data_IF_724330216556
#
_entry.id   IF_724330216556
#
_cell.length_a   1.000
_cell.length_b   1.000
_cell.length_c   1.000
_cell.angle_alpha   90.00
_cell.angle_beta   90.00
_cell.angle_gamma   90.00
#
_symmetry.space_group_name_H-M   'P 1'
#
loop_
_entity.id
_entity.type
_entity.pdbx_description
1 polymer ?
#
# COMPACT_ATOMS: atom_id res chain seq x y z
N UNK A 1 8.04 12.88 29.41
CA UNK A 1 7.74 11.98 29.39
C UNK A 1 8.61 11.10 28.84
N UNK A 2 9.27 10.26 29.84
CA UNK A 2 10.16 9.40 29.62
C UNK A 2 9.24 8.51 29.02
N UNK A 3 9.73 7.77 27.72
CA UNK A 3 9.32 6.63 27.00
C UNK A 3 9.83 5.58 27.70
N UNK A 4 9.50 4.62 28.33
CA UNK A 4 10.95 3.17 28.67
C UNK A 4 10.05 2.41 27.38
N UNK A 5 11.27 2.28 26.09
CA UNK A 5 11.42 1.06 25.26
C UNK A 5 12.12 -0.07 26.21
N UNK A 6 11.34 -1.10 26.52
CA UNK A 6 12.43 -1.93 26.92
C UNK A 6 13.09 -2.34 25.93
N UNK A 7 14.34 -2.21 26.31
CA UNK A 7 15.79 -3.20 25.91
C UNK A 7 16.44 -3.29 24.86
N UNK A 8 16.08 -2.18 23.77
CA UNK A 8 16.36 -1.80 22.48
C UNK A 8 17.36 -0.38 23.05
N UNK A 9 19.06 -0.80 21.82
CA UNK A 9 19.92 0.56 22.21
C UNK A 9 18.84 1.12 21.51
N UNK A 10 19.14 2.32 21.97
CA UNK A 10 18.05 3.90 21.20
C UNK A 10 19.47 4.35 20.32
N UNK A 11 20.67 4.54 20.52
CA UNK A 11 22.19 5.00 19.83
C UNK A 11 21.80 5.48 18.37
N UNK A 12 21.08 4.45 17.73
CA UNK A 12 21.30 4.78 16.20
C UNK A 12 20.23 5.93 16.00
N UNK A 13 19.37 5.73 16.83
CA UNK A 13 18.47 6.75 16.67
C UNK A 13 18.59 8.58 17.09
N UNK A 14 19.20 8.54 18.42
CA UNK A 14 19.99 9.15 19.03
C UNK A 14 20.93 9.94 18.17
N UNK A 15 21.91 9.16 17.64
CA UNK A 15 23.07 9.87 16.48
C UNK A 15 22.51 9.84 15.69
N UNK A 16 21.77 9.34 14.96
CA UNK A 16 20.51 10.13 13.67
C UNK A 16 20.64 11.23 13.98
N UNK A 17 19.78 11.77 14.79
CA UNK A 17 18.75 12.71 15.58
C UNK A 17 20.32 13.93 15.69
N UNK A 18 21.34 13.26 16.39
CA UNK A 18 22.37 14.50 16.77
C UNK A 18 23.49 15.08 15.66
N UNK A 19 23.36 13.98 14.57
CA UNK A 19 24.28 14.29 13.12
C UNK A 19 23.54 15.03 12.62
N UNK A 20 21.72 15.17 12.50
CA UNK A 20 21.29 16.07 12.45
C UNK A 20 21.03 17.64 12.90
N UNK A 21 21.60 18.77 12.62
CA UNK A 21 20.91 19.90 13.64
C UNK A 21 20.16 19.67 14.71
N UNK A 22 20.55 20.01 16.05
CA UNK A 22 19.96 20.04 16.78
C UNK A 22 18.36 20.51 17.18
N UNK A 23 17.22 19.36 17.46
CA UNK A 23 16.20 20.24 17.77
C UNK A 23 15.69 21.42 18.03
N UNK A 24 16.36 21.92 19.15
CA UNK A 24 15.99 22.91 19.89
C UNK A 24 16.84 24.61 19.13
N UNK A 25 17.54 24.14 17.91
CA UNK A 25 18.54 24.92 17.22
C UNK A 25 17.73 25.01 16.08
N UNK A 26 17.35 24.05 15.20
CA UNK A 26 16.02 23.95 14.03
C UNK A 26 14.71 24.87 14.51
N UNK A 27 14.08 24.40 15.73
CA UNK A 27 13.30 25.17 16.52
C UNK A 27 13.14 26.56 15.90
N UNK A 28 14.81 26.87 17.06
CA UNK A 28 14.75 28.55 16.91
C UNK A 28 15.21 28.76 15.26
N UNK A 29 15.68 28.30 14.47
CA UNK A 29 15.70 28.48 13.41
C UNK A 29 14.57 28.87 12.19
N UNK A 30 13.82 27.86 12.37
CA UNK A 30 12.08 28.10 12.04
C UNK A 30 11.52 29.49 12.57
N UNK A 31 11.53 29.52 14.10
CA UNK A 31 10.84 30.78 14.58
C UNK A 31 11.76 31.87 14.42
N UNK A 32 13.07 31.95 13.77
CA UNK A 32 13.28 33.29 12.68
C UNK A 32 12.72 33.63 11.91
N UNK A 33 12.73 32.61 10.74
CA UNK A 33 12.51 32.64 10.01
C UNK A 33 10.89 33.00 9.83
N UNK A 34 9.77 33.09 10.92
CA UNK A 34 8.58 32.93 10.65
C UNK A 34 8.47 34.44 11.35
N UNK A 35 9.11 34.94 11.93
CA UNK A 35 9.46 36.25 13.10
C UNK A 35 9.82 37.25 12.18
N UNK A 36 10.56 36.93 10.98
CA UNK A 36 11.13 37.97 10.04
C UNK A 36 10.40 37.83 8.71
N UNK A 37 9.47 37.23 8.22
CA UNK A 37 8.72 37.01 7.35
C UNK A 37 9.32 36.16 6.36
N UNK A 38 10.10 35.82 6.48
CA UNK A 38 11.25 35.09 5.35
C UNK A 38 10.51 33.60 5.30
N UNK A 39 10.63 33.17 3.61
CA UNK A 39 10.43 32.07 3.46
C UNK A 39 11.75 31.23 3.30
N UNK A 40 11.41 29.96 4.56
CA UNK A 40 12.46 28.96 4.72
C UNK A 40 12.79 28.36 3.13
N UNK A 41 14.30 28.10 2.93
CA UNK A 41 14.96 27.25 1.94
C UNK A 41 14.23 26.40 1.49
N UNK A 42 13.70 25.84 0.96
CA UNK A 42 13.23 24.32 0.64
C UNK A 42 13.78 23.43 -0.33
N UNK A 43 14.34 22.18 -0.05
CA UNK A 43 14.73 21.20 -1.24
C UNK A 43 13.63 20.16 -1.40
N UNK A 44 13.68 19.95 -2.89
CA UNK A 44 12.63 19.16 -3.72
C UNK A 44 13.32 18.26 -3.24
N UNK A 45 12.17 16.87 -3.40
CA UNK A 45 12.88 15.40 -3.63
C UNK A 45 12.31 14.44 -3.55
N UNK A 46 12.46 13.42 -3.30
CA UNK A 46 11.20 12.19 -2.96
C UNK A 46 9.68 12.35 -2.17
N UNK A 47 10.45 13.20 -1.18
CA UNK A 47 9.80 13.74 -0.12
C UNK A 47 8.16 14.66 -0.32
N UNK A 48 8.45 15.22 -1.91
CA UNK A 48 7.41 16.43 -2.31
C UNK A 48 6.84 14.91 -2.70
N UNK A 49 6.65 13.96 -3.53
CA UNK A 49 5.30 12.78 -3.90
C UNK A 49 4.25 13.01 -2.95
N UNK A 50 4.53 12.92 -1.69
CA UNK A 50 3.59 13.25 -0.77
C UNK A 50 3.46 13.88 0.08
N UNK A 51 3.45 15.49 -0.67
CA UNK A 51 3.54 16.81 -0.21
C UNK A 51 1.72 16.97 0.53
N UNK A 52 1.46 17.21 1.72
CA UNK A 52 0.28 17.72 2.47
C UNK A 52 -0.12 18.68 1.65
N UNK A 53 0.51 19.83 1.27
CA UNK A 53 0.23 20.92 1.07
C UNK A 53 0.00 21.26 -0.64
N UNK A 54 -0.02 20.15 -1.23
CA UNK A 54 -0.54 19.93 -2.84
C UNK A 54 -2.11 20.25 -2.81
N UNK A 55 -2.49 21.48 -3.42
CA UNK A 55 -3.81 21.27 -3.50
C UNK A 55 -4.18 21.47 -5.37
N UNK A 56 -4.97 20.46 -5.27
CA UNK A 56 -5.03 20.07 -7.14
C UNK A 56 -6.67 21.35 -7.58
N UNK A 57 -6.45 22.25 -7.38
CA UNK A 57 -6.90 23.37 -7.63
C UNK A 57 -8.85 23.33 -7.80
N UNK A 58 -9.33 22.30 -6.51
CA UNK A 58 -10.56 21.96 -6.09
C UNK A 58 -11.01 23.16 -4.82
N UNK A 59 -9.97 24.41 -4.51
CA UNK A 59 -10.03 25.45 -3.48
C UNK A 59 -9.20 26.92 -4.14
N UNK A 60 -9.92 28.11 -3.66
CA UNK A 60 -8.93 29.19 -4.21
C UNK A 60 -7.61 29.57 -3.54
N UNK A 61 -7.13 28.35 -2.44
CA UNK A 61 -5.66 28.12 -1.65
C UNK A 61 -4.67 28.05 -2.79
N UNK A 62 -3.69 28.52 -2.66
CA UNK A 62 -2.61 28.40 -3.27
C UNK A 62 -1.97 26.99 -2.69
N UNK A 63 -1.68 26.03 -3.81
CA UNK A 63 -0.57 24.83 -3.87
C UNK A 63 1.02 25.45 -3.15
N UNK A 64 1.32 24.40 -1.48
CA UNK A 64 2.36 24.63 -1.52
C UNK A 64 3.19 23.41 -2.00
N UNK A 65 2.84 22.84 -2.95
CA UNK A 65 3.80 22.23 -3.88
C UNK A 65 4.49 22.96 -4.60
N UNK A 66 3.05 23.62 -5.23
CA UNK A 66 3.67 24.66 -6.58
C UNK A 66 4.79 25.74 -6.04
N UNK A 67 4.11 26.50 -5.20
CA UNK A 67 4.79 27.25 -4.62
C UNK A 67 6.30 26.75 -4.33
N UNK A 68 6.66 25.69 -3.85
CA UNK A 68 8.22 25.08 -3.78
C UNK A 68 8.91 24.84 -5.07
N UNK A 69 7.71 24.24 -5.66
CA UNK A 69 8.80 23.86 -7.12
C UNK A 69 9.04 25.22 -7.78
N UNK A 70 7.88 26.11 -8.10
CA UNK A 70 8.28 27.31 -8.95
C UNK A 70 9.46 28.65 -8.28
N UNK A 71 9.39 28.18 -6.86
CA UNK A 71 10.92 28.64 -6.34
C UNK A 71 12.04 28.46 -6.89
N UNK A 72 12.51 27.49 -7.19
CA UNK A 72 13.47 26.52 -7.72
C UNK A 72 13.58 26.49 -9.21
N UNK A 73 12.30 26.16 -9.92
CA UNK A 73 11.96 25.93 -11.08
C UNK A 73 10.73 27.03 -11.16
N UNK A 74 11.14 28.47 -11.60
CA UNK A 74 10.24 29.65 -12.00
C UNK A 74 9.10 29.28 -13.40
N UNK A 75 9.29 28.03 -14.04
CA UNK A 75 8.47 28.10 -15.40
C UNK A 75 7.63 26.40 -14.97
N UNK A 76 8.13 25.96 -13.45
CA UNK A 76 7.47 24.62 -13.50
C UNK A 76 5.78 25.07 -13.40
N UNK A 77 5.40 23.85 -14.09
CA UNK A 77 3.91 23.52 -14.81
C UNK A 77 3.31 22.27 -14.64
N UNK A 78 2.43 22.90 -13.50
CA UNK A 78 1.97 21.52 -12.39
C UNK A 78 1.23 20.64 -13.14
N UNK A 79 0.03 20.58 -14.45
CA UNK A 79 -0.31 20.41 -15.38
C UNK A 79 0.41 19.91 -16.38
N UNK A 80 1.74 19.46 -16.38
CA UNK A 80 2.38 19.06 -17.21
C UNK A 80 2.70 17.25 -16.51
N UNK A 81 2.64 16.44 -17.19
CA UNK A 81 3.19 15.00 -16.42
C UNK A 81 4.96 15.18 -16.42
N UNK A 82 4.98 15.21 -14.63
CA UNK A 82 6.14 15.83 -14.24
C UNK A 82 6.82 13.67 -13.23
N UNK A 83 7.81 13.85 -12.90
CA UNK A 83 8.10 12.58 -12.42
C UNK A 83 7.48 11.86 -11.11
N UNK A 84 6.85 12.41 -10.53
CA UNK A 84 6.06 12.13 -9.38
C UNK A 84 4.85 11.04 -9.58
N UNK A 85 4.26 11.50 -11.09
CA UNK A 85 3.14 10.94 -11.77
C UNK A 85 3.55 9.48 -12.10
N UNK A 86 4.87 9.12 -12.65
CA UNK A 86 5.45 7.91 -12.57
C UNK A 86 5.33 6.91 -11.32
N UNK A 87 4.07 6.03 -11.98
CA UNK A 87 3.95 4.61 -10.61
C UNK A 87 5.31 3.94 -10.27
N UNK A 88 5.41 3.93 -8.64
CA UNK A 88 5.96 3.73 -8.23
C UNK A 88 7.69 3.98 -8.53
N UNK A 89 7.94 4.96 -8.49
CA UNK A 89 8.72 5.39 -9.37
C UNK A 89 9.97 6.15 -7.80
N UNK A 90 11.37 5.69 -7.62
CA UNK A 90 11.78 6.46 -6.28
C UNK A 90 12.70 6.97 -6.60
N UNK A 91 13.48 6.89 -7.26
CA UNK A 91 14.77 7.61 -7.84
C UNK A 91 14.44 8.95 -8.41
N UNK A 92 13.50 10.24 -7.84
CA UNK A 92 13.13 11.11 -8.15
C UNK A 92 14.11 12.04 -8.03
N UNK A 93 14.93 12.00 -6.67
CA UNK A 93 15.96 12.62 -6.06
C UNK A 93 17.24 12.62 -7.08
N UNK A 94 17.55 11.47 -7.58
CA UNK A 94 18.65 11.93 -8.98
C UNK A 94 17.71 12.32 -9.77
N UNK A 95 17.20 12.48 -10.73
CA UNK A 95 16.33 13.01 -11.81
C UNK A 95 16.13 14.26 -11.21
N UNK A 96 15.85 14.99 -9.89
CA UNK A 96 15.75 16.36 -9.88
C UNK A 96 17.54 16.52 -9.80
N UNK A 97 18.31 16.08 -9.03
CA UNK A 97 19.88 16.59 -8.89
C UNK A 97 20.11 16.83 -10.58
N UNK A 98 19.48 16.31 -11.79
CA UNK A 98 19.99 16.75 -13.12
C UNK A 98 18.80 17.64 -13.57
N UNK A 99 18.30 18.23 -13.02
CA UNK A 99 17.36 19.28 -13.81
C UNK A 99 16.47 18.59 -14.57
N UNK A 100 15.97 17.33 -14.63
CA UNK A 100 14.71 16.34 -15.30
C UNK A 100 13.57 16.33 -14.22
N UNK A 101 12.68 16.72 -14.60
CA UNK A 101 11.34 17.27 -13.63
C UNK A 101 10.24 16.90 -14.29
N UNK A 102 10.25 16.74 -16.05
CA UNK A 102 9.26 16.50 -16.78
C UNK A 102 9.59 15.16 -17.44
N UNK A 103 8.23 14.19 -17.15
CA UNK A 103 8.30 13.06 -18.19
C UNK A 103 8.74 12.68 -19.49
N UNK A 104 9.04 14.22 -19.88
CA UNK A 104 8.90 14.26 -21.78
C UNK A 104 10.56 14.83 -21.32
N UNK A 105 11.41 15.09 -20.41
CA UNK A 105 12.61 15.36 -20.34
C UNK A 105 13.52 14.27 -19.88
N UNK A 106 12.72 13.02 -19.23
CA UNK A 106 13.20 12.52 -19.00
C UNK A 106 12.95 11.26 -19.80
N UNK A 107 12.51 11.21 -20.68
CA UNK A 107 11.97 10.32 -22.17
C UNK A 107 13.09 10.59 -23.10
N UNK A 108 13.38 11.72 -22.96
CA UNK A 108 14.83 12.32 -24.13
C UNK A 108 16.34 12.00 -23.67
N UNK A 109 16.04 11.60 -21.81
CA UNK A 109 17.15 11.59 -21.66
C UNK A 109 17.95 10.09 -21.28
N UNK A 110 19.33 9.90 -21.23
CA UNK A 110 20.08 9.01 -20.72
C UNK A 110 19.49 8.24 -19.43
N UNK A 111 18.96 8.54 -19.09
CA UNK A 111 18.12 8.59 -17.45
C UNK A 111 16.78 7.54 -17.57
N UNK A 112 15.72 7.55 -18.72
CA UNK A 112 14.89 6.87 -19.01
C UNK A 112 15.76 4.99 -18.68
N UNK A 113 16.73 4.76 -18.70
CA UNK A 113 17.29 3.83 -18.47
C UNK A 113 17.46 3.35 -17.24
N UNK A 114 16.69 4.27 -16.37
CA UNK A 114 16.22 4.05 -14.73
C UNK A 114 15.02 3.60 -14.42
N UNK A 115 14.33 3.44 -15.80
CA UNK A 115 12.82 3.11 -15.96
C UNK A 115 12.94 1.62 -15.39
N UNK A 116 12.22 0.95 -15.05
CA UNK A 116 11.69 -0.69 -15.24
C UNK A 116 10.36 -0.90 -16.62
N UNK A 117 10.61 -1.86 -17.01
CA UNK A 117 9.35 -1.88 -18.24
C UNK A 117 8.21 -1.04 -18.21
N UNK A 118 7.26 -1.47 -17.28
CA UNK A 118 6.25 -0.96 -16.63
C UNK A 118 6.05 0.83 -16.48
N UNK A 119 7.57 1.15 -16.10
CA UNK A 119 7.72 3.10 -15.90
C UNK A 119 7.55 3.32 -17.44
N UNK A 120 8.76 2.32 -18.41
CA UNK A 120 9.02 3.19 -19.60
C UNK A 120 7.63 3.42 -20.60
N UNK A 121 6.66 2.40 -20.51
CA UNK A 121 5.51 2.08 -20.89
C UNK A 121 4.97 3.45 -20.86
N UNK A 122 4.71 3.62 -19.21
CA UNK A 122 3.70 4.70 -18.70
C UNK A 122 4.19 5.78 -19.43
N UNK A 123 5.59 5.93 -19.27
CA UNK A 123 6.17 7.84 -19.44
C UNK A 123 6.30 8.04 -21.33
N UNK A 124 5.98 6.82 -22.13
CA UNK A 124 6.41 6.51 -23.39
C UNK A 124 5.24 6.90 -24.09
N UNK A 125 3.77 5.89 -23.13
CA UNK A 125 2.05 6.68 -23.87
C UNK A 125 1.71 8.15 -23.14
N UNK A 126 2.96 8.36 -21.64
CA UNK A 126 1.97 9.99 -21.45
C UNK A 126 2.51 10.98 -22.43
N UNK A 127 4.24 10.58 -22.50
CA UNK A 127 4.90 11.98 -23.49
C UNK A 127 4.45 11.36 -25.70
N UNK A 128 3.48 10.75 -25.83
CA UNK A 128 3.18 10.43 -26.84
C UNK A 128 1.69 10.61 -26.98
N UNK A 129 1.32 10.89 -25.55
CA UNK A 129 -0.76 10.94 -25.84
C UNK A 129 -1.17 10.03 -26.37
N UNK A 130 -0.47 8.79 -25.88
CA UNK A 130 -1.49 7.47 -26.23
C UNK A 130 -2.24 6.88 -25.37
N UNK A 131 -3.37 6.91 -26.01
CA UNK A 131 -4.48 6.45 -24.95
C UNK A 131 -5.03 4.67 -25.24
N UNK A 132 -4.31 4.23 -26.06
CA UNK A 132 -4.48 2.58 -26.67
C UNK A 132 -4.28 1.81 -25.33
N UNK A 133 -4.92 0.71 -25.25
CA UNK A 133 -4.73 -0.10 -24.05
C UNK A 133 -3.77 -1.08 -24.33
N UNK A 134 -3.00 -1.45 -23.28
CA UNK A 134 -2.09 -2.64 -23.75
C UNK A 134 -2.47 -4.12 -22.97
N UNK A 135 -3.13 -4.81 -23.79
CA UNK A 135 -3.45 -5.96 -23.58
C UNK A 135 -2.26 -6.96 -23.81
N UNK A 136 -2.11 -7.76 -22.95
CA UNK A 136 -0.60 -8.87 -23.04
C UNK A 136 -1.67 -10.01 -23.18
N UNK A 137 -1.06 -11.14 -23.95
CA UNK A 137 -1.68 -12.37 -24.30
C UNK A 137 -2.00 -12.92 -23.08
N UNK A 138 -1.13 -12.81 -22.21
CA UNK A 138 -0.51 -13.81 -20.98
C UNK A 138 -1.94 -13.35 -19.93
N UNK A 139 -2.42 -12.17 -19.69
CA UNK A 139 -3.50 -11.72 -19.74
C UNK A 139 -5.19 -13.14 -19.79
N UNK A 140 -5.03 -13.19 -21.25
CA UNK A 140 -6.44 -13.66 -21.56
C UNK A 140 -6.06 -15.33 -21.34
N UNK A 141 -4.77 -15.84 -21.32
CA UNK A 141 -4.53 -17.38 -20.67
C UNK A 141 -5.26 -17.28 -19.10
N UNK A 142 -4.71 -16.32 -18.28
CA UNK A 142 -5.15 -15.97 -16.56
C UNK A 142 -6.19 -16.04 -16.91
N UNK A 143 -7.16 -15.26 -17.72
CA UNK A 143 -8.60 -15.04 -18.00
C UNK A 143 -9.59 -16.56 -17.70
N UNK A 144 -8.66 -17.22 -19.14
CA UNK A 144 -9.44 -18.48 -19.21
C UNK A 144 -9.02 -19.77 -18.47
N UNK A 145 -8.83 -19.68 -17.15
CA UNK A 145 -8.63 -20.31 -15.63
C UNK A 145 -9.15 -20.08 -14.81
N UNK A 146 -9.95 -18.84 -14.83
CA UNK A 146 -11.05 -18.38 -13.73
C UNK A 146 -12.39 -19.15 -14.00
N UNK A 147 -12.99 -19.43 -13.13
CA UNK A 147 -13.72 -20.25 -13.21
C UNK A 147 -15.33 -19.60 -12.04
N UNK A 148 -16.53 -19.31 -12.58
CA UNK A 148 -17.13 -18.44 -11.86
C UNK A 148 -18.26 -19.44 -11.09
N UNK A 149 -18.89 -18.89 -9.83
CA UNK A 149 -18.74 -16.71 -10.21
C UNK A 149 -17.37 -16.86 -9.23
N UNK A 150 -17.41 -15.43 -9.63
CA UNK A 150 -16.56 -14.76 -9.22
C UNK A 150 -16.65 -13.73 -7.43
N UNK A 151 -15.58 -13.78 -6.63
CA UNK A 151 -15.75 -13.47 -5.54
C UNK A 151 -14.71 -12.28 -5.45
N UNK A 152 -15.14 -10.88 -5.11
CA UNK A 152 -14.47 -10.36 -5.16
C UNK A 152 -14.39 -9.72 -3.67
N UNK A 153 -13.04 -10.12 -2.73
CA UNK A 153 -13.14 -9.98 -1.41
C UNK A 153 -12.73 -8.21 -1.01
N UNK A 154 -12.50 -7.75 0.04
CA UNK A 154 -11.45 -6.48 0.32
C UNK A 154 -12.18 -6.99 2.17
N UNK A 155 -11.04 -6.56 3.21
CA UNK A 155 -11.10 -6.68 4.61
C UNK A 155 -10.88 -5.21 5.12
N UNK A 156 -11.18 -4.89 6.17
CA UNK A 156 -11.06 -3.85 7.43
C UNK A 156 -10.24 -4.15 8.21
N UNK A 157 -9.26 -3.99 8.66
CA UNK A 157 -8.41 -4.04 9.87
C UNK A 157 -7.73 -3.06 10.38
N UNK A 158 -7.39 -3.62 11.88
CA UNK A 158 -6.73 -2.74 12.30
C UNK A 158 -5.43 -3.32 12.92
N UNK A 159 -4.34 -2.36 13.84
CA UNK A 159 -3.40 -2.85 14.20
C UNK A 159 -3.25 -1.43 15.54
N UNK A 160 -3.34 -2.08 16.73
CA UNK A 160 -3.19 -1.00 17.72
C UNK A 160 -1.79 -1.19 18.53
N UNK A 161 -1.42 0.16 18.88
CA UNK A 161 -0.14 0.32 20.14
C UNK A 161 -0.58 -0.32 21.20
N UNK A 162 -1.88 -0.34 21.72
CA UNK A 162 -2.35 -0.89 23.08
C UNK A 162 -3.38 -1.77 22.34
N UNK A 163 -3.54 -3.12 23.05
CA UNK A 163 -4.52 -3.78 22.47
C UNK A 163 -6.12 -4.01 23.37
N UNK A 164 -6.68 -4.03 22.28
CA UNK A 164 -7.98 -3.58 22.89
C UNK A 164 -8.83 -5.43 23.40
N UNK A 165 -7.67 -6.47 23.32
CA UNK A 165 -8.41 -7.40 24.09
C UNK A 165 -7.23 -8.14 24.82
N UNK A 166 -7.82 -8.53 25.80
CA UNK A 166 -7.10 -10.06 27.05
C UNK A 166 -6.12 -10.75 25.67
N UNK A 167 -5.24 -10.65 26.57
CA UNK A 167 -3.66 -12.25 25.71
C UNK A 167 -3.45 -11.49 24.40
N UNK A 168 -4.03 -10.16 23.64
CA UNK A 168 -3.17 -10.07 22.73
C UNK A 168 -1.65 -9.35 22.74
N UNK A 169 -1.50 -9.34 21.80
CA UNK A 169 -0.02 -8.16 21.04
C UNK A 169 -0.05 -6.94 20.91
N UNK A 170 0.96 -5.67 21.22
CA UNK A 170 0.83 -4.76 20.71
C UNK A 170 1.10 -4.62 19.02
N UNK A 171 0.28 -4.06 18.09
CA UNK A 171 0.65 -3.84 16.46
C UNK A 171 -0.17 -5.49 16.35
N UNK A 172 -0.92 -6.34 16.78
CA UNK A 172 -1.46 -7.18 16.28
C UNK A 172 -2.56 -7.19 15.43
N UNK A 173 -2.34 -7.95 14.50
CA UNK A 173 -3.60 -7.72 13.21
C UNK A 173 -5.09 -8.08 14.29
N UNK A 174 -5.89 -7.09 13.46
CA UNK A 174 -7.25 -7.68 13.48
C UNK A 174 -8.13 -7.19 12.40
N UNK A 175 -9.09 -7.93 12.11
CA UNK A 175 -9.91 -8.03 10.87
C UNK A 175 -11.24 -8.13 11.58
N UNK A 176 -12.03 -6.67 11.47
CA UNK A 176 -13.37 -6.89 11.76
C UNK A 176 -14.60 -6.60 10.88
N UNK A 177 -13.61 -6.38 9.37
CA UNK A 177 -15.04 -6.46 8.38
C UNK A 177 -14.35 -7.02 7.37
N UNK A 178 -15.28 -8.09 6.74
CA UNK A 178 -14.81 -7.90 5.12
C UNK A 178 -16.37 -7.32 4.36
N UNK A 179 -16.04 -7.13 2.95
CA UNK A 179 -16.93 -7.23 1.92
C UNK A 179 -16.52 -8.31 0.51
N UNK A 180 -17.62 -9.16 0.23
CA UNK A 180 -17.65 -9.71 -0.64
C UNK A 180 -18.65 -9.90 -1.66
N UNK A 181 -18.38 -9.04 -3.28
CA UNK A 181 -19.06 -8.90 -4.33
C UNK A 181 -18.99 -10.46 -4.90
N UNK A 182 -20.11 -10.71 -5.37
CA UNK A 182 -19.75 -12.06 -5.98
C UNK A 182 -20.68 -11.88 -7.49
N UNK A 183 -20.07 -12.27 -8.60
CA UNK A 183 -20.58 -11.84 -10.18
C UNK A 183 -20.51 -13.38 -10.83
N UNK A 184 -22.10 -13.58 -10.85
CA UNK A 184 -22.23 -14.76 -11.78
C UNK A 184 -21.91 -14.45 -13.07
N UNK A 185 -21.68 -15.81 -13.63
CA UNK A 185 -21.54 -16.03 -15.28
C UNK A 185 -22.80 -15.19 -15.97
N UNK A 186 -24.21 -15.12 -15.64
CA UNK A 186 -24.87 -14.31 -16.58
C UNK A 186 -24.87 -12.75 -15.99
N UNK A 187 -23.91 -12.14 -15.32
CA UNK A 187 -23.48 -11.30 -15.33
C UNK A 187 -24.81 -10.36 -13.74
N UNK A 188 -25.60 -11.33 -12.87
CA UNK A 188 -25.83 -10.81 -11.87
C UNK A 188 -25.07 -10.65 -10.50
N UNK A 189 -24.86 -9.31 -10.01
CA UNK A 189 -23.79 -9.28 -8.49
C UNK A 189 -24.62 -9.38 -7.61
N UNK A 190 -24.45 -10.40 -6.48
CA UNK A 190 -24.82 -10.52 -5.52
C UNK A 190 -23.52 -9.81 -4.19
N UNK A 191 -23.97 -9.19 -3.25
CA UNK A 191 -23.27 -8.57 -2.00
C UNK A 191 -23.41 -9.17 -0.53
N UNK A 192 -22.18 -9.55 -0.07
CA UNK A 192 -22.12 -10.39 1.46
C UNK A 192 -21.13 -9.46 1.88
N UNK A 193 -21.81 -8.90 3.29
CA UNK A 193 -21.04 -8.58 4.64
C UNK A 193 -20.75 -9.07 5.89
N UNK A 194 -19.93 -8.93 6.72
CA UNK A 194 -19.82 -9.07 7.94
C UNK A 194 -19.14 -8.64 8.66
N UNK A 195 -19.63 -7.90 9.82
CA UNK A 195 -18.77 -6.92 10.37
C UNK A 195 -18.59 -7.33 12.09
N UNK A 196 -17.52 -6.86 12.74
CA UNK A 196 -17.72 -7.41 14.30
C UNK A 196 -18.53 -6.03 15.11
N UNK A 197 -19.68 -6.07 15.38
CA UNK A 197 -19.82 -5.03 16.89
C UNK A 197 -19.99 -5.37 17.81
N UNK A 198 -19.72 -6.42 18.45
CA UNK A 198 -19.42 -6.94 19.81
C UNK A 198 -18.28 -6.63 20.34
N UNK A 199 -18.87 -5.75 21.30
CA UNK A 199 -17.63 -5.09 22.37
C UNK A 199 -16.80 -5.69 23.08
N UNK A 200 -15.78 -5.75 23.10
CA UNK A 200 -14.85 -6.73 23.91
C UNK A 200 -14.37 -8.61 23.57
N UNK A 201 -15.12 -8.17 22.50
CA UNK A 201 -14.89 -9.59 22.12
C UNK A 201 -13.88 -9.83 20.56
N UNK A 202 -12.66 -10.61 20.86
CA UNK A 202 -11.93 -10.64 19.55
C UNK A 202 -12.41 -11.04 18.11
N UNK A 203 -12.81 -10.57 17.09
CA UNK A 203 -13.88 -10.84 16.18
C UNK A 203 -12.50 -11.74 14.88
N UNK A 204 -10.94 -11.86 15.35
CA UNK A 204 -10.89 -13.16 13.73
C UNK A 204 -10.98 -14.24 13.39
N UNK A 205 -11.04 -14.80 14.50
CA UNK A 205 -11.72 -16.62 14.57
C UNK A 205 -13.01 -16.47 14.49
N UNK A 206 -13.98 -15.41 14.15
CA UNK A 206 -15.39 -15.40 13.59
C UNK A 206 -15.51 -15.00 12.16
N UNK A 207 -14.46 -14.00 11.88
CA UNK A 207 -14.26 -12.89 10.76
C UNK A 207 -13.92 -14.62 10.19
N UNK A 208 -13.17 -15.42 10.49
CA UNK A 208 -12.63 -16.63 9.14
C UNK A 208 -13.82 -17.40 9.08
N UNK A 209 -14.81 -17.42 10.13
CA UNK A 209 -15.57 -18.33 9.96
C UNK A 209 -16.75 -18.11 9.30
N UNK A 210 -16.99 -16.75 9.24
CA UNK A 210 -18.05 -15.76 8.37
C UNK A 210 -17.51 -15.85 7.00
N UNK A 211 -16.35 -15.62 6.55
CA UNK A 211 -15.55 -15.75 5.41
C UNK A 211 -15.74 -16.67 4.65
N UNK A 212 -15.30 -17.84 5.55
CA UNK A 212 -15.37 -19.46 5.24
C UNK A 212 -16.92 -19.96 4.51
N UNK A 213 -18.02 -19.30 5.66
CA UNK A 213 -19.18 -19.43 4.89
C UNK A 213 -19.84 -18.87 3.79
N UNK A 214 -19.14 -17.49 3.37
CA UNK A 214 -19.56 -17.51 2.36
C UNK A 214 -18.79 -17.74 0.96
N UNK A 215 -17.65 -18.15 1.51
CA UNK A 215 -16.71 -18.48 0.19
C UNK A 215 -16.76 -20.08 -0.25
N UNK A 216 -17.25 -20.39 0.37
CA UNK A 216 -17.79 -22.41 -0.09
C UNK A 216 -18.57 -22.55 0.10
N UNK A 217 -19.66 -21.74 -0.36
CA UNK A 217 -21.32 -21.85 -1.49
C UNK A 217 -20.79 -22.80 -2.82
N UNK A 218 -19.58 -22.13 -3.13
CA UNK A 218 -19.11 -22.71 -4.21
C UNK A 218 -17.85 -22.76 -4.36
N UNK A 219 -17.10 -23.11 -5.77
CA UNK A 219 -15.48 -23.31 -6.08
C UNK A 219 -15.24 -22.33 -7.28
N UNK A 220 -16.06 -21.14 -7.16
CA UNK A 220 -15.40 -20.27 -7.70
C UNK A 220 -14.21 -19.47 -7.40
N UNK A 221 -13.92 -18.51 -8.67
CA UNK A 221 -12.78 -17.72 -8.31
C UNK A 221 -12.93 -16.41 -7.52
N UNK A 222 -11.34 -16.63 -6.51
CA UNK A 222 -11.75 -15.82 -4.95
C UNK A 222 -10.51 -14.74 -5.63
N UNK A 223 -10.80 -13.24 -5.98
CA UNK A 223 -9.88 -12.18 -6.30
C UNK A 223 -9.80 -11.24 -5.02
N UNK A 224 -8.57 -10.70 -4.52
CA UNK A 224 -7.96 -9.94 -3.96
C UNK A 224 -6.91 -8.73 -5.12
N UNK A 225 -7.08 -7.41 -3.91
CA UNK A 225 -6.19 -6.13 -4.58
C UNK A 225 -5.05 -6.54 -3.62
N UNK A 226 -4.00 -6.50 -4.43
CA UNK A 226 -2.56 -6.58 -3.84
C UNK A 226 -2.31 -7.64 -2.86
N UNK A 227 -1.59 -7.16 -1.77
CA UNK A 227 -1.59 -8.47 -0.47
C UNK A 227 -2.12 -8.77 0.69
N UNK A 228 -2.60 -7.53 1.00
CA UNK A 228 -3.49 -7.29 1.91
C UNK A 228 -3.86 -8.38 2.53
N UNK A 229 -5.03 -8.69 1.77
CA UNK A 229 -6.08 -10.21 2.89
C UNK A 229 -5.50 -11.35 2.48
N UNK A 230 -4.18 -11.65 1.78
CA UNK A 230 -3.74 -12.81 1.91
C UNK A 230 -2.38 -12.48 3.16
N UNK A 231 -1.91 -12.04 3.89
CA UNK A 231 -1.27 -11.22 4.73
C UNK A 231 -1.91 -11.12 6.05
N UNK A 232 -2.99 -10.76 6.14
CA UNK A 232 -3.92 -11.03 7.31
C UNK A 232 -4.53 -12.35 7.52
N UNK A 233 -5.17 -13.13 6.53
CA UNK A 233 -5.69 -14.41 6.61
C UNK A 233 -4.15 -15.33 7.33
N UNK A 234 -2.75 -15.04 6.81
CA UNK A 234 -1.69 -15.32 7.20
C UNK A 234 -1.55 -15.41 8.89
N UNK A 235 -1.64 -14.08 9.14
CA UNK A 235 -1.20 -13.73 10.46
C UNK A 235 -2.67 -14.01 11.51
N UNK A 236 -4.14 -14.06 11.04
CA UNK A 236 -4.85 -14.79 11.80
C UNK A 236 -4.66 -16.35 11.96
N UNK A 237 -4.15 -17.04 10.97
CA UNK A 237 -3.82 -18.32 10.99
C UNK A 237 -2.50 -18.31 12.27
N UNK A 238 -1.68 -17.64 12.12
CA UNK A 238 -0.79 -17.92 13.28
C UNK A 238 -1.23 -17.69 14.52
N UNK A 239 -2.16 -16.61 14.72
CA UNK A 239 -3.09 -16.39 16.17
C UNK A 239 -3.85 -17.53 16.39
N UNK A 240 -4.45 -18.16 15.45
CA UNK A 240 -5.13 -19.82 15.65
C UNK A 240 -3.75 -20.97 16.43
N UNK A 241 -3.10 -20.64 15.65
CA UNK A 241 -1.83 -21.75 15.99
C UNK A 241 -1.21 -21.65 17.25
N UNK A 242 -1.10 -20.40 17.71
CA UNK A 242 -0.30 -19.51 19.04
C UNK A 242 -1.78 -19.91 20.30
N UNK A 243 -3.09 -19.69 19.79
CA UNK A 243 -4.19 -19.86 20.82
C UNK A 243 -4.33 -21.38 21.21
N UNK A 244 -4.87 -21.75 20.24
CA UNK A 244 -4.93 -23.15 20.08
C UNK A 244 -5.26 -24.13 18.86
N UNK A 245 -3.94 -24.76 18.22
CA UNK A 245 -4.00 -25.25 17.23
C UNK A 245 -5.19 -26.87 16.79
N UNK A 246 -5.26 -27.39 18.13
CA UNK A 246 -6.60 -28.22 17.64
C UNK A 246 -7.85 -28.10 17.92
N UNK A 247 -8.25 -27.12 18.38
CA UNK A 247 -9.48 -26.20 18.16
C UNK A 247 -9.89 -26.00 17.17
N UNK A 248 -8.69 -25.11 16.60
CA UNK A 248 -8.88 -23.90 15.13
C UNK A 248 -8.39 -24.94 13.67
N UNK A 249 -8.18 -26.58 14.40
CA UNK A 249 -7.63 -27.09 12.73
C UNK A 249 -8.29 -27.01 11.39
N UNK A 250 -9.46 -26.95 11.53
CA UNK A 250 -10.45 -26.97 9.83
C UNK A 250 -10.08 -25.11 9.53
N UNK A 251 -10.07 -24.02 10.29
CA UNK A 251 -10.04 -22.96 10.06
C UNK A 251 -8.76 -22.79 9.30
N UNK A 252 -7.68 -23.29 10.13
CA UNK A 252 -6.08 -23.22 9.82
C UNK A 252 -5.92 -23.99 8.55
N UNK A 253 -6.52 -24.82 8.23
CA UNK A 253 -6.40 -25.97 7.08
C UNK A 253 -7.08 -25.66 5.70
N UNK A 254 -8.25 -24.55 6.15
CA UNK A 254 -9.20 -23.94 5.01
C UNK A 254 -8.25 -22.60 4.50
N UNK A 255 -7.95 -21.63 5.41
CA UNK A 255 -6.75 -20.62 5.31
C UNK A 255 -5.78 -20.97 4.11
N UNK A 256 -4.88 -22.01 4.50
CA UNK A 256 -4.09 -22.49 3.40
C UNK A 256 -4.76 -22.76 2.22
N UNK A 257 -5.58 -23.26 1.74
CA UNK A 257 -6.47 -23.51 0.07
C UNK A 257 -6.55 -22.05 -0.02
N UNK A 258 -7.03 -20.97 0.13
CA UNK A 258 -6.77 -20.10 -0.39
C UNK A 258 -6.19 -18.84 -0.06
N UNK A 259 -5.00 -19.24 0.15
CA UNK A 259 -3.63 -18.14 0.61
C UNK A 259 -2.33 -18.75 -0.04
N UNK A 260 -1.38 -18.00 -0.12
CA UNK A 260 -0.18 -18.33 -0.75
C UNK A 260 1.06 -17.93 0.35
N UNK A 261 2.12 -18.46 0.48
CA UNK A 261 3.06 -18.68 1.29
C UNK A 261 4.64 -18.84 1.07
N UNK A 262 5.58 -18.09 1.56
CA UNK A 262 6.86 -18.51 1.08
C UNK A 262 7.27 -18.94 2.49
N UNK A 263 7.78 -20.05 2.83
CA UNK A 263 8.92 -20.67 3.79
C UNK A 263 9.66 -19.71 4.10
N UNK A 264 10.29 -19.27 5.55
CA UNK A 264 11.67 -18.02 5.61
C UNK A 264 12.62 -18.47 5.36
N UNK A 265 12.96 -20.02 5.90
CA UNK A 265 14.27 -20.87 5.96
C UNK A 265 14.59 -21.75 4.19
N UNK A 266 13.14 -22.57 4.54
CA UNK A 266 13.46 -23.28 2.69
C UNK A 266 13.58 -22.52 1.74
N UNK A 267 12.70 -21.49 1.45
CA UNK A 267 12.27 -20.80 0.51
C UNK A 267 11.42 -21.07 -0.26
N UNK A 268 11.08 -22.54 0.19
CA UNK A 268 9.40 -23.26 -0.75
C UNK A 268 8.67 -22.40 -0.78
N UNK A 269 8.24 -22.41 -1.70
CA UNK A 269 6.53 -21.78 -2.29
C UNK A 269 5.45 -22.27 -1.99
N UNK A 270 4.47 -21.74 -1.44
CA UNK A 270 3.00 -23.14 -0.83
C UNK A 270 1.89 -22.05 -1.35
N UNK A 271 1.12 -23.15 -2.73
CA UNK A 271 0.19 -21.84 -3.24
C UNK A 271 -1.20 -22.83 -3.22
N UNK A 272 -2.35 -22.32 -2.17
CA UNK A 272 -3.28 -23.26 -1.96
C UNK A 272 -4.03 -23.59 -3.11
N UNK A 273 -4.87 -24.62 -3.19
CA UNK A 273 -5.39 -24.96 -4.55
C UNK A 273 -6.63 -23.99 -4.86
N UNK A 274 -7.13 -23.24 -4.09
CA UNK A 274 -7.84 -22.38 -4.37
C UNK A 274 -7.57 -20.79 -4.20
N UNK A 275 -6.18 -20.66 -4.24
CA UNK A 275 -5.59 -18.97 -4.00
C UNK A 275 -6.16 -18.44 -4.46
N UNK A 276 -6.01 -17.28 -3.65
CA UNK A 276 -7.13 -15.91 -4.38
C UNK A 276 -6.02 -15.18 -5.27
N UNK A 277 -6.44 -15.05 -6.65
CA UNK A 277 -5.83 -14.48 -7.57
C UNK A 277 -5.66 -12.73 -7.12
N UNK A 278 -4.38 -12.27 -7.28
CA UNK A 278 -4.10 -10.89 -6.75
C UNK A 278 -4.32 -9.99 -8.37
N UNK A 279 -5.21 -9.49 -8.48
CA UNK A 279 -5.26 -8.79 -10.02
C UNK A 279 -4.41 -7.18 -9.70
N UNK A 280 -3.74 -6.60 -8.80
CA UNK A 280 -2.57 -5.85 -8.75
C UNK A 280 -1.37 -6.74 -9.60
N UNK A 281 -0.87 -7.77 -9.30
CA UNK A 281 -0.38 -8.73 -9.98
C UNK A 281 -0.44 -8.87 -11.82
N UNK A 282 -1.95 -8.93 -11.95
CA UNK A 282 -1.88 -8.84 -13.67
C UNK A 282 -1.68 -7.63 -14.69
N UNK A 283 -1.94 -6.31 -13.30
CA UNK A 283 -1.86 -4.84 -14.23
C UNK A 283 -0.21 -4.60 -14.32
#
# INVERSE_FOLDING_TARGET
VQMIWAGKDMDPVTKTIEDQMDFAERARLYAKYYKDDERYPVSLGLKCKHCEFKNDNESDLKSGFEECWKSIYPDFNLNEPHIFNIWNFRKSDKLIKQNVIYQKDLYESELVSELNPRQLLQVEKTVNRSETEDLRPELFYEIDRWDFPYHFIDFETSMVAVPFYNNRHPYEQIAFQFSCHTLHKDGRVEHEEWIDTEQGKFPNYDFVKALKTVLDKDNGTIFRYAAHENTVLRQIQQQMIDDNEEKYGEWIEWIDTITQWRDKDTKEEFVGERNMVDLLALV
#
